data_IF_221814802202
#
_entry.id   IF_221814802202
#
_cell.length_a   1.000
_cell.length_b   1.000
_cell.length_c   1.000
_cell.angle_alpha   90.00
_cell.angle_beta   90.00
_cell.angle_gamma   90.00
#
_symmetry.space_group_name_H-M   'P 1'
#
loop_
_entity.id
_entity.type
_entity.pdbx_description
1 polymer ?
#
# COMPACT_ATOMS: atom_id res chain seq x y z
N UNK A 1 -43.87 13.07 -6.19
CA UNK A 1 -43.50 11.95 -5.90
C UNK A 1 -42.02 11.29 -6.48
N UNK A 2 -41.35 12.32 -5.50
CA UNK A 2 -38.99 12.00 -6.01
C UNK A 2 -38.90 10.27 -6.05
N UNK A 3 -38.35 9.97 -7.12
CA UNK A 3 -37.92 8.52 -7.01
C UNK A 3 -36.91 8.10 -6.31
N UNK A 4 -37.55 6.73 -5.65
CA UNK A 4 -36.96 6.12 -4.76
C UNK A 4 -35.86 4.96 -5.71
N UNK A 5 -36.18 5.11 -7.06
CA UNK A 5 -35.22 4.30 -7.74
C UNK A 5 -34.13 5.01 -7.94
N UNK A 6 -33.78 6.56 -7.65
CA UNK A 6 -32.41 7.28 -7.63
C UNK A 6 -31.32 6.69 -6.62
N UNK A 7 -31.83 5.79 -5.52
CA UNK A 7 -30.28 5.57 -4.74
C UNK A 7 -30.25 3.95 -4.59
N UNK A 8 -30.59 3.26 -5.62
CA UNK A 8 -29.90 1.65 -5.57
C UNK A 8 -29.34 1.75 -6.88
N UNK A 9 -27.79 1.87 -6.45
CA UNK A 9 -26.61 1.11 -6.91
C UNK A 9 -27.51 -0.34 -6.91
N UNK A 10 -27.46 -1.01 -8.36
CA UNK A 10 -27.97 -2.31 -8.82
C UNK A 10 -27.12 -3.22 -7.64
N UNK A 11 -27.86 -3.26 -6.68
CA UNK A 11 -27.54 -3.94 -5.73
C UNK A 11 -27.61 -5.70 -6.07
N UNK A 12 -28.13 -6.14 -6.74
CA UNK A 12 -27.78 -7.38 -7.44
C UNK A 12 -28.36 -7.78 -8.85
N UNK A 13 -27.87 -8.86 -9.96
CA UNK A 13 -28.54 -8.57 -11.22
C UNK A 13 -27.35 -8.46 -11.96
N UNK A 14 -27.58 -8.75 -13.46
CA UNK A 14 -26.86 -8.60 -14.40
C UNK A 14 -25.28 -8.48 -14.70
N UNK A 15 -26.24 -6.44 -14.28
CA UNK A 15 -24.90 -5.31 -14.56
C UNK A 15 -24.02 -5.38 -13.22
N UNK A 16 -24.29 -5.86 -12.19
CA UNK A 16 -23.20 -6.06 -10.65
C UNK A 16 -22.55 -7.51 -11.37
N UNK A 17 -22.40 -8.39 -11.83
CA UNK A 17 -21.64 -9.19 -13.06
C UNK A 17 -21.10 -9.04 -13.37
N UNK A 18 -21.00 -8.28 -14.68
CA UNK A 18 -20.80 -7.42 -15.64
C UNK A 18 -19.26 -6.20 -14.77
N UNK A 19 -19.79 -5.76 -13.90
CA UNK A 19 -19.19 -5.14 -13.18
C UNK A 19 -17.87 -5.17 -12.66
N UNK A 20 -18.23 -7.20 -12.07
CA UNK A 20 -17.41 -7.71 -11.02
C UNK A 20 -16.54 -8.01 -12.23
N UNK A 21 -17.03 -8.63 -13.29
CA UNK A 21 -15.97 -9.20 -14.27
C UNK A 21 -15.28 -8.59 -14.85
N UNK A 22 -15.66 -6.78 -14.99
CA UNK A 22 -14.69 -5.80 -15.56
C UNK A 22 -13.27 -5.55 -14.77
N UNK A 23 -14.20 -5.85 -13.65
CA UNK A 23 -12.53 -5.60 -12.45
C UNK A 23 -11.66 -6.83 -12.26
N UNK A 24 -12.31 -7.83 -12.57
CA UNK A 24 -11.23 -9.00 -12.34
C UNK A 24 -10.56 -8.96 -13.83
N UNK A 25 -11.12 -8.56 -15.13
CA UNK A 25 -10.24 -8.48 -15.95
C UNK A 25 -8.63 -8.24 -15.74
N UNK A 26 -8.79 -7.22 -15.04
CA UNK A 26 -7.42 -6.87 -14.71
C UNK A 26 -6.34 -7.61 -14.28
N UNK A 27 -6.79 -7.86 -13.11
CA UNK A 27 -5.93 -9.05 -12.51
C UNK A 27 -5.48 -10.67 -13.84
N UNK A 28 -6.56 -10.80 -14.38
CA UNK A 28 -6.72 -12.06 -15.24
C UNK A 28 -5.53 -11.87 -16.42
N UNK A 29 -6.13 -10.12 -16.83
CA UNK A 29 -5.12 -10.13 -17.75
C UNK A 29 -3.73 -9.56 -17.53
N UNK A 30 -3.69 -9.39 -16.12
CA UNK A 30 -2.07 -8.96 -15.35
C UNK A 30 -1.54 -10.42 -15.42
N UNK A 31 -1.87 -11.49 -15.07
CA UNK A 31 -1.67 -13.10 -14.84
C UNK A 31 -1.13 -13.47 -15.85
N UNK A 32 -2.23 -13.59 -17.05
CA UNK A 32 -1.41 -13.72 -18.46
C UNK A 32 -0.29 -13.12 -19.13
N UNK A 33 -0.53 -11.62 -19.07
CA UNK A 33 0.83 -10.87 -19.69
C UNK A 33 2.38 -11.14 -18.57
N UNK A 34 1.79 -11.64 -17.27
CA UNK A 34 3.35 -12.01 -16.78
C UNK A 34 3.96 -13.96 -17.51
N UNK A 35 2.81 -14.49 -17.46
CA UNK A 35 2.97 -15.86 -18.22
C UNK A 35 3.59 -15.78 -19.45
N UNK A 36 3.24 -14.82 -20.27
CA UNK A 36 4.09 -14.46 -21.52
C UNK A 36 5.21 -13.46 -21.83
N UNK A 37 5.84 -13.31 -20.11
CA UNK A 37 6.58 -12.27 -20.22
C UNK A 37 6.58 -11.37 -20.86
N UNK A 38 5.41 -10.61 -21.03
CA UNK A 38 5.51 -9.24 -21.04
C UNK A 38 5.02 -8.36 -20.13
N UNK A 39 5.86 -8.20 -19.00
CA UNK A 39 5.80 -7.49 -17.42
C UNK A 39 5.62 -6.13 -17.61
N UNK A 40 6.27 -5.14 -18.85
CA UNK A 40 6.18 -3.87 -19.08
C UNK A 40 4.64 -3.52 -19.24
N UNK A 41 4.17 -4.38 -20.16
CA UNK A 41 2.69 -4.37 -20.52
C UNK A 41 1.60 -4.44 -19.52
N UNK A 42 2.24 -5.34 -18.65
CA UNK A 42 1.34 -5.52 -17.61
C UNK A 42 0.98 -4.10 -16.54
N UNK A 43 2.42 -3.68 -16.86
CA UNK A 43 1.99 -2.35 -15.72
C UNK A 43 1.79 -1.05 -16.41
N UNK A 44 1.81 -0.77 -17.87
CA UNK A 44 1.40 -0.06 -18.51
C UNK A 44 0.09 -0.36 -18.21
N UNK A 45 -0.93 -1.61 -18.72
CA UNK A 45 -1.89 -1.67 -18.10
C UNK A 45 -2.68 -1.39 -16.89
N UNK A 46 -1.81 -1.91 -15.76
CA UNK A 46 -2.58 -1.36 -14.54
C UNK A 46 -2.78 0.68 -14.45
N UNK A 47 -1.43 1.03 -15.01
CA UNK A 47 -1.51 2.54 -15.30
C UNK A 47 -3.16 2.78 -16.12
N UNK A 48 -3.24 2.05 -17.27
CA UNK A 48 -4.15 2.87 -18.24
C UNK A 48 -5.68 2.19 -17.56
N UNK A 49 -5.48 1.28 -16.66
CA UNK A 49 -6.67 1.33 -15.83
C UNK A 49 -7.75 2.02 -14.99
N UNK A 50 -6.77 2.94 -14.93
CA UNK A 50 -6.44 4.54 -14.00
C UNK A 50 -6.82 5.64 -14.69
N UNK A 51 -7.01 5.39 -16.24
CA UNK A 51 -7.65 6.81 -17.10
C UNK A 51 -8.43 7.58 -16.75
N UNK A 52 -9.40 7.24 -16.04
CA UNK A 52 -10.51 8.26 -15.75
C UNK A 52 -9.58 9.51 -14.46
N UNK A 53 -8.86 9.14 -14.12
CA UNK A 53 -7.99 10.38 -13.07
C UNK A 53 -7.12 11.60 -14.35
N UNK A 54 -7.39 10.93 -15.36
CA UNK A 54 -6.92 12.07 -16.86
C UNK A 54 -8.13 12.59 -17.44
N UNK A 55 -9.38 12.05 -17.09
CA UNK A 55 -10.54 12.80 -17.76
C UNK A 55 -11.04 14.15 -17.57
N UNK A 56 -9.99 14.62 -16.61
CA UNK A 56 -10.36 15.76 -15.24
C UNK A 56 -9.02 16.80 -16.76
N UNK A 57 -9.69 18.26 -16.25
CA UNK A 57 -8.90 19.21 -16.28
C UNK A 57 -7.24 19.11 -15.81
N UNK A 58 -6.43 19.32 -16.42
CA UNK A 58 -4.59 19.02 -16.03
C UNK A 58 -4.72 19.73 -14.74
N UNK A 59 -4.89 20.60 -14.28
CA UNK A 59 -4.52 21.27 -12.81
C UNK A 59 -5.11 20.47 -12.05
N UNK A 60 -6.21 19.34 -12.10
CA UNK A 60 -6.69 18.68 -10.96
C UNK A 60 -5.89 17.20 -10.63
N UNK A 61 -5.19 17.02 -12.35
CA UNK A 61 -4.40 15.71 -11.96
C UNK A 61 -3.77 15.59 -10.59
N UNK A 62 -2.77 16.18 -10.14
CA UNK A 62 -2.32 15.85 -9.03
C UNK A 62 -3.05 15.44 -8.06
N UNK A 63 -4.92 15.89 -7.33
CA UNK A 63 -5.01 15.57 -6.87
C UNK A 63 -5.92 14.40 -7.08
N UNK A 64 -6.02 13.62 -8.60
CA UNK A 64 -6.48 12.77 -8.85
C UNK A 64 -5.85 11.20 -8.70
N UNK A 65 -4.57 11.87 -9.15
CA UNK A 65 -3.29 10.89 -8.63
C UNK A 65 -2.88 10.61 -7.52
N UNK A 66 -3.02 11.24 -6.63
CA UNK A 66 -2.71 11.24 -5.27
C UNK A 66 -3.94 10.57 -4.31
N UNK A 67 -5.31 10.67 -5.23
CA UNK A 67 -6.73 9.70 -4.34
C UNK A 67 -6.34 8.53 -4.90
N UNK A 68 -6.06 8.09 -5.96
CA UNK A 68 -5.89 7.13 -6.77
C UNK A 68 -4.38 6.30 -6.49
N UNK A 69 -3.13 6.71 -5.55
CA UNK A 69 -2.00 6.54 -5.16
C UNK A 69 -1.64 5.25 -4.78
N UNK A 70 -2.92 5.25 -3.66
CA UNK A 70 -2.63 3.65 -2.93
C UNK A 70 -3.27 2.19 -3.65
N UNK A 71 -4.03 2.57 -5.05
CA UNK A 71 -4.50 1.64 -6.02
C UNK A 71 -3.69 1.44 -6.72
N UNK A 72 -3.12 2.51 -6.90
CA UNK A 72 -1.92 1.94 -7.62
C UNK A 72 -0.58 1.58 -7.07
N UNK A 73 -0.41 1.57 -5.82
CA UNK A 73 1.01 1.17 -5.30
C UNK A 73 0.33 -0.44 -5.09
N UNK A 74 -0.60 -0.80 -4.59
CA UNK A 74 -1.11 -2.39 -4.32
C UNK A 74 -0.91 -2.71 -5.58
N UNK A 75 -1.56 -2.62 -7.21
CA UNK A 75 -1.40 -3.13 -8.65
C UNK A 75 -0.22 -3.26 -8.75
N UNK A 76 0.85 -2.31 -8.73
CA UNK A 76 2.22 -2.56 -9.03
C UNK A 76 2.95 -3.52 -7.60
N UNK A 77 2.32 -3.21 -6.52
CA UNK A 77 2.81 -4.54 -5.71
C UNK A 77 2.47 -6.04 -6.08
N UNK A 78 1.34 -5.80 -5.99
CA UNK A 78 1.06 -7.37 -7.08
C UNK A 78 1.54 -8.29 -8.22
N UNK A 79 2.00 -7.15 -9.35
CA UNK A 79 2.54 -7.59 -10.08
C UNK A 79 4.30 -7.48 -9.97
N UNK A 80 4.90 -7.42 -8.88
CA UNK A 80 6.04 -7.39 -8.69
C UNK A 80 6.07 -8.50 -8.09
N UNK A 81 4.86 -9.31 -7.40
CA UNK A 81 4.72 -10.45 -6.49
C UNK A 81 5.00 -11.70 -7.59
N UNK A 82 3.85 -11.17 -8.31
CA UNK A 82 3.61 -12.50 -9.47
C UNK A 82 4.98 -12.72 -10.47
N UNK A 83 5.85 -11.50 -10.56
CA UNK A 83 6.87 -11.42 -11.39
C UNK A 83 8.30 -11.90 -10.59
N UNK A 84 7.92 -11.79 -9.09
CA UNK A 84 8.93 -12.25 -8.14
C UNK A 84 8.57 -13.92 -7.73
N UNK A 85 7.86 -14.33 -8.65
CA UNK A 85 7.50 -15.79 -8.24
C UNK A 85 7.34 -17.04 -9.38
N UNK A 86 8.10 -18.05 -9.52
CA UNK A 86 8.42 -18.76 -10.55
C UNK A 86 6.98 -19.75 -10.86
N UNK A 87 6.02 -20.08 -9.57
CA UNK A 87 4.98 -21.27 -9.61
C UNK A 87 3.84 -20.53 -10.30
N UNK A 88 3.54 -21.15 -10.99
CA UNK A 88 1.62 -20.96 -11.66
C UNK A 88 1.15 -20.94 -10.83
N UNK A 89 1.03 -21.56 -9.53
CA UNK A 89 0.03 -21.42 -8.46
C UNK A 89 0.37 -20.26 -7.92
N UNK A 90 1.37 -19.89 -7.19
CA UNK A 90 1.53 -18.60 -6.59
C UNK A 90 1.39 -17.29 -7.47
N UNK A 91 1.64 -17.05 -8.86
CA UNK A 91 1.14 -16.42 -9.52
C UNK A 91 -0.44 -16.28 -9.53
N UNK A 92 -1.28 -17.40 -9.66
CA UNK A 92 -2.66 -17.19 -9.79
C UNK A 92 -3.12 -16.57 -8.33
N UNK A 93 -2.70 -17.42 -7.05
CA UNK A 93 -2.94 -16.56 -5.92
C UNK A 93 -2.67 -15.24 -5.69
N UNK A 94 -1.42 -14.57 -6.05
CA UNK A 94 -1.62 -13.06 -6.17
C UNK A 94 -2.64 -12.20 -7.05
N UNK A 95 -2.96 -13.18 -8.42
CA UNK A 95 -3.70 -12.44 -9.01
C UNK A 95 -5.58 -12.66 -8.24
N UNK A 96 -5.65 -13.53 -7.77
CA UNK A 96 -7.22 -13.68 -6.83
C UNK A 96 -6.88 -12.91 -5.79
N UNK A 97 -5.70 -12.76 -5.30
CA UNK A 97 -5.20 -11.47 -4.60
C UNK A 97 -5.89 -9.74 -4.37
N UNK A 98 -4.86 -9.96 -5.80
CA UNK A 98 -5.48 -8.34 -6.77
C UNK A 98 -6.99 -8.09 -6.78
N UNK A 99 -7.79 -9.12 -7.50
CA UNK A 99 -8.72 -9.31 -7.34
C UNK A 99 -10.13 -9.16 -6.70
N UNK A 100 -9.07 -10.03 -5.54
CA UNK A 100 -9.99 -9.48 -3.62
C UNK A 100 -9.52 -7.84 -3.09
N UNK A 101 -8.66 -7.31 -3.82
CA UNK A 101 -8.23 -6.32 -3.41
C UNK A 101 -9.03 -4.97 -4.06
N UNK A 102 -9.47 -5.54 -5.39
CA UNK A 102 -10.26 -4.39 -6.85
C UNK A 102 -12.02 -4.52 -6.30
N UNK A 103 -12.18 -5.75 -5.70
CA UNK A 103 -13.69 -6.17 -5.89
C UNK A 103 -14.24 -5.43 -4.12
N UNK A 104 -13.36 -6.13 -3.20
CA UNK A 104 -13.83 -6.56 -1.87
C UNK A 104 -13.13 -5.13 -0.72
N UNK A 105 -11.66 -4.99 -0.59
CA UNK A 105 -11.44 -3.90 0.07
C UNK A 105 -11.64 -2.70 -0.77
N UNK A 106 -10.59 -2.31 -1.89
CA UNK A 106 -11.04 -1.43 -2.57
C UNK A 106 -12.21 -0.54 -2.82
N UNK A 107 -13.35 -0.86 -3.34
CA UNK A 107 -14.62 -0.23 -2.69
C UNK A 107 -14.97 0.33 -1.23
N UNK A 108 -14.24 -0.06 -0.60
CA UNK A 108 -14.92 0.36 1.13
C UNK A 108 -14.20 1.37 1.12
N UNK A 109 -15.36 2.52 1.89
CA UNK A 109 -15.26 3.81 1.63
C UNK A 109 -15.45 4.26 3.28
N UNK A 110 -16.33 3.29 4.22
CA UNK A 110 -15.63 3.76 5.89
C UNK A 110 -14.41 3.88 6.42
N UNK A 111 -14.29 4.82 7.27
CA UNK A 111 -13.33 5.09 8.20
C UNK A 111 -12.50 4.05 8.29
N UNK A 112 -12.45 3.04 8.74
CA UNK A 112 -11.47 2.05 9.39
C UNK A 112 -11.48 1.21 8.47
N UNK A 113 -12.05 0.88 6.73
CA UNK A 113 -11.72 0.79 5.18
C UNK A 113 -11.19 1.40 4.65
N UNK A 114 -10.76 2.96 4.98
CA UNK A 114 -10.18 3.99 4.34
C UNK A 114 -8.67 3.51 5.12
N UNK A 115 -8.44 3.61 6.04
CA UNK A 115 -7.34 3.30 7.53
C UNK A 115 -6.68 1.61 6.78
N UNK A 116 -7.76 0.99 6.51
CA UNK A 116 -7.16 -0.26 6.02
C UNK A 116 -6.47 -0.55 4.84
N UNK A 117 -6.80 0.65 3.72
CA UNK A 117 -6.47 0.77 2.32
C UNK A 117 -5.00 1.07 2.82
N UNK A 118 -4.63 2.40 3.55
CA UNK A 118 -3.64 2.85 3.43
C UNK A 118 -2.41 2.18 4.30
N UNK A 119 -2.96 1.52 5.30
CA UNK A 119 -2.20 0.22 5.76
C UNK A 119 -1.45 -0.61 4.59
N UNK A 120 -2.49 -1.40 4.32
CA UNK A 120 -2.11 -2.18 3.29
C UNK A 120 -1.56 -2.03 2.34
N UNK A 121 -1.27 -0.50 1.53
CA UNK A 121 -0.64 -0.01 0.85
C UNK A 121 0.28 0.05 0.76
N UNK A 122 0.64 0.72 1.91
CA UNK A 122 2.18 1.18 2.62
C UNK A 122 2.53 -0.35 2.47
N UNK A 123 2.35 -1.22 3.32
CA UNK A 123 2.87 -2.69 3.28
C UNK A 123 3.23 -3.45 2.26
N UNK A 124 2.53 -3.41 1.63
CA UNK A 124 2.69 -3.93 0.04
C UNK A 124 3.90 -3.44 -0.62
N UNK A 125 3.26 -1.83 -0.61
CA UNK A 125 4.67 -1.27 -1.67
C UNK A 125 5.78 -1.05 -1.33
N UNK A 126 5.81 -0.98 0.39
CA UNK A 126 7.39 -1.35 1.09
C UNK A 126 7.94 -3.05 0.49
N UNK A 127 7.36 -3.58 0.65
CA UNK A 127 7.66 -5.42 0.40
C UNK A 127 7.97 -5.29 -1.33
N UNK A 128 7.65 -4.68 -1.95
CA UNK A 128 7.10 -4.88 -3.56
C UNK A 128 8.54 -4.34 -3.79
N UNK A 129 8.93 -3.12 -3.33
CA UNK A 129 9.62 -1.73 -3.75
C UNK A 129 10.96 -2.27 -2.77
N UNK A 130 11.24 -3.14 -1.96
CA UNK A 130 12.50 -3.55 -1.52
C UNK A 130 12.77 -5.45 -2.11
N UNK A 131 11.78 -5.78 -2.58
CA UNK A 131 11.76 -6.91 -3.15
C UNK A 131 12.62 -6.87 -4.74
N UNK A 132 11.96 -5.69 -5.47
CA UNK A 132 11.68 -5.25 -6.77
C UNK A 132 13.99 -4.64 -6.94
N UNK A 133 13.52 -3.70 -5.66
CA UNK A 133 14.68 -2.91 -6.16
C UNK A 133 15.76 -2.82 -5.10
N UNK A 134 15.94 -3.90 -4.25
CA UNK A 134 16.80 -4.04 -2.95
C UNK A 134 18.16 -3.28 -3.30
N UNK A 135 18.96 -3.53 -4.71
CA UNK A 135 20.09 -3.34 -5.04
C UNK A 135 20.33 -2.43 -5.68
N UNK A 136 19.13 -1.25 -5.88
CA UNK A 136 18.90 0.01 -6.65
C UNK A 136 20.01 0.99 -5.99
N UNK A 137 20.32 1.81 -6.41
CA UNK A 137 21.14 2.90 -5.87
C UNK A 137 20.03 3.69 -4.32
N UNK A 138 21.11 3.86 -3.64
CA UNK A 138 20.23 4.86 -2.12
C UNK A 138 19.44 5.48 -2.11
N UNK A 139 19.55 6.67 -3.42
CA UNK A 139 19.01 7.35 -3.17
C UNK A 139 17.53 7.45 -4.18
N UNK A 140 17.41 6.01 -5.10
CA UNK A 140 16.62 5.54 -5.40
C UNK A 140 15.41 4.92 -4.47
N UNK A 141 16.05 4.67 -3.77
CA UNK A 141 15.37 3.39 -2.49
C UNK A 141 14.63 4.53 -1.71
N UNK A 142 15.42 5.65 -0.76
CA UNK A 142 15.30 6.98 -0.13
C UNK A 142 13.86 7.38 -0.94
N UNK A 143 14.13 8.17 -2.24
CA UNK A 143 13.02 8.63 -2.62
C UNK A 143 11.41 7.74 -3.13
N UNK A 144 11.94 6.45 -3.16
CA UNK A 144 10.92 5.56 -3.51
C UNK A 144 10.00 5.71 -2.20
N UNK A 145 10.48 5.09 -1.16
CA UNK A 145 10.18 4.86 0.00
C UNK A 145 9.36 6.18 0.42
N UNK A 146 9.75 7.77 0.19
CA UNK A 146 9.37 8.39 0.86
C UNK A 146 7.73 8.89 -0.23
N UNK A 147 7.82 8.45 -1.13
CA UNK A 147 6.91 8.17 -2.02
C UNK A 147 5.44 7.47 -1.44
N UNK A 148 6.25 6.38 -1.62
CA UNK A 148 5.37 5.16 -1.00
C UNK A 148 4.90 5.51 0.46
N UNK A 149 5.21 5.90 1.56
CA UNK A 149 4.90 6.19 2.87
C UNK A 149 3.97 7.64 2.48
N UNK A 150 4.52 8.65 2.30
CA UNK A 150 3.84 10.33 1.98
C UNK A 150 2.28 9.42 0.96
N UNK A 151 2.07 8.91 0.49
CA UNK A 151 1.06 8.34 -0.73
C UNK A 151 -0.05 7.56 0.41
N UNK A 152 0.61 6.76 1.40
CA UNK A 152 -0.04 6.32 2.55
C UNK A 152 -0.69 6.69 3.25
N UNK A 153 0.13 7.61 4.10
CA UNK A 153 -0.57 8.45 5.08
C UNK A 153 -1.42 9.60 4.42
N UNK A 154 -1.39 9.86 3.73
CA UNK A 154 -2.03 10.70 2.90
C UNK A 154 -3.55 10.02 3.16
N UNK A 155 -3.33 9.16 2.17
CA UNK A 155 -4.53 7.90 2.25
C UNK A 155 -5.53 7.77 3.49
N UNK A 156 -4.71 7.92 4.66
CA UNK A 156 -5.00 7.17 5.85
C UNK A 156 -5.54 8.19 6.46
N UNK A 157 -4.87 9.73 6.20
CA UNK A 157 -5.58 10.91 7.31
C UNK A 157 -6.63 11.57 6.57
N UNK A 158 -6.89 11.30 5.23
CA UNK A 158 -8.14 11.13 4.63
C UNK A 158 -9.58 10.88 5.33
N UNK A 159 -9.44 9.56 6.46
CA UNK A 159 -10.46 9.41 6.70
C UNK A 159 -10.91 9.77 8.43
N UNK A 160 -9.68 10.97 8.60
CA UNK A 160 -10.36 11.90 9.65
C UNK A 160 -10.61 13.08 9.68
N UNK A 161 -10.74 13.49 8.05
CA UNK A 161 -11.40 15.05 7.81
C UNK A 161 -10.05 16.06 8.36
N UNK A 162 -8.83 15.15 8.20
CA UNK A 162 -7.42 16.32 8.91
C UNK A 162 -6.97 17.33 8.37
N UNK A 163 -7.03 18.84 8.80
CA UNK A 163 -6.73 19.99 8.61
C UNK A 163 -5.37 19.86 8.00
N UNK A 164 -4.58 19.29 8.54
CA UNK A 164 -3.04 19.70 7.84
C UNK A 164 -2.53 18.25 7.60
N UNK A 165 -3.55 17.40 6.78
CA UNK A 165 -3.07 16.07 5.72
C UNK A 165 -1.74 16.13 5.44
N UNK A 166 -1.48 16.91 4.09
CA UNK A 166 -0.35 17.13 3.61
C UNK A 166 1.18 17.44 4.59
N UNK A 167 0.90 18.55 5.36
CA UNK A 167 2.36 18.49 6.55
C UNK A 167 2.54 17.00 7.20
N UNK A 168 1.58 16.59 7.71
CA UNK A 168 1.80 15.41 8.55
C UNK A 168 1.87 14.16 7.49
N UNK A 169 1.64 14.04 6.45
CA UNK A 169 2.15 13.17 5.92
C UNK A 169 3.51 13.15 4.98
N UNK A 170 3.93 14.41 4.80
CA UNK A 170 5.48 14.93 4.33
C UNK A 170 6.19 14.15 6.03
N UNK A 171 6.00 14.64 6.90
CA UNK A 171 6.20 14.49 7.99
C UNK A 171 6.49 12.74 8.14
N UNK A 172 5.44 12.03 8.05
CA UNK A 172 5.88 10.23 7.92
C UNK A 172 7.13 10.06 6.55
N UNK A 173 6.32 10.25 5.27
CA UNK A 173 7.44 10.13 4.45
C UNK A 173 8.60 10.32 4.80
N UNK A 174 9.26 11.67 5.34
CA UNK A 174 10.42 12.19 5.60
C UNK A 174 11.01 10.75 6.56
N UNK A 175 10.40 11.07 7.67
CA UNK A 175 10.98 9.61 8.57
C UNK A 175 11.07 8.44 7.88
N UNK A 176 10.20 7.84 6.94
CA UNK A 176 10.75 6.92 6.39
C UNK A 176 11.92 7.04 5.85
N UNK A 177 11.67 7.69 4.86
CA UNK A 177 13.13 8.12 3.61
C UNK A 177 14.04 8.06 5.10
N UNK A 178 14.18 8.60 6.12
CA UNK A 178 15.45 8.89 7.01
C UNK A 178 15.77 7.83 7.27
N UNK A 179 15.12 6.96 8.01
CA UNK A 179 15.26 5.58 8.30
C UNK A 179 15.77 4.82 7.32
N UNK A 180 15.00 4.20 5.75
CA UNK A 180 15.41 4.19 4.77
C UNK A 180 16.83 3.92 4.74
N UNK A 181 17.14 5.63 4.46
CA UNK A 181 18.93 5.97 4.15
C UNK A 181 19.78 5.45 5.27
N UNK A 182 19.68 5.24 6.62
CA UNK A 182 20.18 4.67 7.54
C UNK A 182 20.26 3.09 7.13
N UNK A 183 18.91 2.28 7.15
CA UNK A 183 19.39 1.25 7.10
C UNK A 183 19.77 0.62 5.61
N UNK A 184 19.69 1.40 4.73
CA UNK A 184 20.13 0.68 3.37
C UNK A 184 21.72 0.61 3.06
N UNK A 185 22.44 1.47 4.18
CA UNK A 185 24.25 0.70 4.57
C UNK A 185 24.45 -0.70 4.52
N UNK A 186 23.37 -1.24 5.73
CA UNK A 186 23.03 -2.27 6.26
C UNK A 186 21.80 -3.18 5.92
N UNK A 187 21.10 -3.33 4.85
CA UNK A 187 20.01 -3.80 4.25
C UNK A 187 20.39 -4.73 4.06
N UNK A 188 19.16 -5.47 5.66
CA UNK A 188 19.52 -6.87 5.89
C UNK A 188 17.64 -7.53 5.71
N UNK A 189 17.85 -8.97 5.37
CA UNK A 189 16.41 -9.33 4.65
C UNK A 189 16.25 -10.55 5.45
N UNK A 190 15.17 -10.75 5.99
CA UNK A 190 14.18 -12.37 6.77
C UNK A 190 13.46 -12.42 5.88
N UNK A 191 14.45 -13.92 4.64
CA UNK A 191 14.00 -14.61 4.02
C UNK A 191 13.19 -13.27 2.77
N UNK A 192 12.45 -13.04 1.95
CA UNK A 192 11.84 -11.70 0.88
C UNK A 192 11.73 -10.53 2.09
N UNK A 193 11.30 -10.51 2.97
CA UNK A 193 10.94 -9.23 3.49
C UNK A 193 12.75 -8.42 3.93
N UNK A 194 12.44 -7.50 3.82
CA UNK A 194 13.45 -6.29 4.13
C UNK A 194 13.30 -5.81 5.12
N UNK A 195 14.36 -5.69 6.11
CA UNK A 195 14.20 -4.96 7.38
C UNK A 195 13.63 -4.14 7.81
N UNK A 196 13.67 -2.90 7.23
CA UNK A 196 13.12 -1.56 7.05
C UNK A 196 11.71 -1.62 6.75
N UNK A 197 11.00 -2.72 5.77
CA UNK A 197 9.73 -2.70 5.96
C UNK A 197 8.79 -3.10 6.68
N UNK A 198 10.02 -4.28 7.92
CA UNK A 198 9.47 -4.85 8.89
C UNK A 198 8.98 -4.05 9.90
N UNK A 199 10.13 -2.82 10.36
CA UNK A 199 10.32 -1.54 11.16
C UNK A 199 9.32 -0.56 10.77
N UNK A 200 9.05 -0.08 9.32
CA UNK A 200 8.06 0.96 9.16
C UNK A 200 7.05 0.64 9.37
N UNK A 201 6.81 -0.98 8.75
CA UNK A 201 5.18 -1.64 8.70
C UNK A 201 4.90 -1.38 10.70
N UNK A 202 5.29 -1.84 11.46
CA UNK A 202 5.05 -1.72 13.02
C UNK A 202 5.13 -0.45 13.33
N UNK A 203 5.88 0.71 13.21
CA UNK A 203 6.04 1.94 13.61
C UNK A 203 4.75 2.39 13.05
N UNK A 204 4.50 1.90 11.75
CA UNK A 204 3.09 2.73 11.13
C UNK A 204 1.77 2.05 11.62
N UNK A 205 2.23 1.02 12.10
CA UNK A 205 0.87 0.39 12.69
C UNK A 205 0.19 1.12 14.21
N UNK A 206 1.39 0.76 15.03
CA UNK A 206 1.40 1.08 16.13
C UNK A 206 1.03 2.82 16.21
N UNK A 207 1.49 3.53 14.97
CA UNK A 207 0.67 5.20 15.41
C UNK A 207 -0.50 5.40 14.42
N UNK A 208 -0.62 4.94 13.68
CA UNK A 208 -2.10 4.69 12.99
C UNK A 208 -2.93 4.46 13.99
N UNK A 209 -2.65 3.05 14.84
CA UNK A 209 -3.64 2.62 15.69
C UNK A 209 -3.77 3.65 17.05
N UNK A 210 -2.47 4.27 17.43
CA UNK A 210 -2.95 5.15 18.32
C UNK A 210 -3.59 6.52 17.86
N UNK A 211 -3.32 7.11 16.85
CA UNK A 211 -3.80 8.12 16.04
C UNK A 211 -5.47 8.08 15.85
N UNK A 212 -5.87 6.62 15.54
CA UNK A 212 -7.41 6.05 15.38
C UNK A 212 -7.91 6.04 16.77
N UNK A 213 -7.39 5.22 17.84
CA UNK A 213 -8.28 5.19 19.50
C UNK A 213 -8.27 7.04 19.74
N UNK A 214 -7.14 7.72 19.47
CA UNK A 214 -7.34 9.23 19.97
C UNK A 214 -7.88 10.36 19.50
N UNK A 215 -8.55 9.79 17.96
CA UNK A 215 -10.02 10.31 17.30
C UNK A 215 -11.28 9.86 17.47
N UNK A 216 -11.07 8.72 17.88
CA UNK A 216 -12.07 7.85 18.64
C UNK A 216 -12.81 8.23 20.18
N UNK A 217 -11.74 8.92 20.90
CA UNK A 217 -11.77 9.25 22.13
C UNK A 217 -11.92 7.60 23.23
N UNK A 218 -11.33 6.76 22.67
CA UNK A 218 -10.89 5.29 23.09
C UNK A 218 -9.65 5.43 23.75
N UNK A 219 -8.22 6.18 23.42
CA UNK A 219 -7.74 6.02 23.94
C UNK A 219 -7.16 6.30 25.82
N UNK A 220 -7.08 5.76 26.68
CA UNK A 220 -6.52 5.92 27.43
C UNK A 220 -4.97 5.94 27.70
N UNK A 221 -4.28 5.94 28.56
CA UNK A 221 -3.05 6.39 29.39
C UNK A 221 -2.20 4.99 28.92
N UNK A 222 -3.10 3.96 30.04
CA UNK A 222 -2.24 2.37 29.37
C UNK A 222 -2.04 2.15 28.52
N UNK A 223 -3.55 2.01 27.58
CA UNK A 223 -3.43 1.71 26.24
C UNK A 223 -2.55 2.24 25.09
N UNK A 224 -2.06 3.62 25.32
CA UNK A 224 -1.17 4.11 24.59
C UNK A 224 -0.20 3.52 25.20
N UNK A 225 0.33 3.58 26.23
CA UNK A 225 1.76 2.85 26.76
C UNK A 225 1.85 1.44 26.49
N UNK A 226 1.05 0.48 26.44
CA UNK A 226 0.88 -0.37 25.77
C UNK A 226 1.18 -0.85 24.59
N UNK A 227 0.73 0.29 23.53
CA UNK A 227 1.03 -0.23 22.08
C UNK A 227 2.37 0.77 21.81
N UNK A 228 3.11 1.24 22.72
CA UNK A 228 4.23 2.04 22.52
C UNK A 228 5.62 1.38 22.96
N UNK A 229 4.82 0.48 24.24
CA UNK A 229 5.71 -0.63 24.64
C UNK A 229 5.92 -1.43 23.63
N UNK A 230 4.82 -2.47 22.95
CA UNK A 230 4.77 -2.88 22.02
C UNK A 230 5.90 -3.32 20.38
N UNK A 231 5.43 -1.60 20.44
CA UNK A 231 6.34 -0.89 19.29
C UNK A 231 7.47 -0.71 19.48
N UNK A 232 8.19 -0.53 21.13
CA UNK A 232 9.75 -0.30 21.19
C UNK A 232 10.32 -2.19 21.12
N UNK A 233 9.40 -2.69 21.81
CA UNK A 233 9.83 -3.97 22.37
C UNK A 233 9.72 -4.92 20.78
N UNK A 234 8.90 -4.67 20.28
CA UNK A 234 9.79 -5.43 18.82
C UNK A 234 10.36 -4.83 17.77
N UNK A 235 10.94 -3.50 17.62
CA UNK A 235 12.04 -2.65 17.16
C UNK A 235 13.55 -3.23 18.06
N UNK A 236 13.04 -3.18 19.04
CA UNK A 236 14.55 -4.30 19.75
C UNK A 236 14.72 -5.30 19.90
N UNK A 237 13.85 -6.11 19.26
CA UNK A 237 14.23 -7.49 19.07
C UNK A 237 14.55 -7.80 17.96
N UNK A 238 14.41 -7.21 16.72
CA UNK A 238 14.33 -6.78 15.36
C UNK A 238 16.00 -6.43 15.60
N UNK A 239 15.89 -5.30 15.72
CA UNK A 239 17.92 -4.93 15.91
C UNK A 239 18.45 -5.48 16.98
N UNK A 240 18.53 -5.73 18.04
CA UNK A 240 19.28 -7.16 18.83
C UNK A 240 19.76 -8.05 18.20
N UNK A 241 18.74 -8.87 17.79
CA UNK A 241 18.46 -10.51 16.97
C UNK A 241 18.90 -10.43 15.61
N UNK A 242 18.76 -8.94 15.16
CA UNK A 242 19.58 -9.33 13.54
C UNK A 242 21.36 -9.81 13.60
N UNK A 243 21.12 -10.34 12.44
CA UNK A 243 22.80 -10.97 11.97
C UNK A 243 23.28 -9.71 11.51
N UNK A 244 24.04 -8.67 11.80
CA UNK A 244 24.29 -7.41 11.61
C UNK A 244 26.18 -7.59 11.15
N UNK A 245 26.30 -9.29 11.22
CA UNK A 245 27.93 -9.52 10.75
C UNK A 245 27.90 -9.71 9.00
N UNK A 246 28.57 -8.97 8.66
CA UNK A 246 29.20 -8.41 7.30
C UNK A 246 29.40 -9.97 6.83
N UNK A 247 28.05 -9.67 6.16
CA UNK A 247 28.61 -10.90 4.85
C UNK A 247 28.12 -10.08 3.56
N UNK A 248 29.61 -10.22 3.50
CA UNK A 248 30.44 -9.62 2.01
C UNK A 248 29.78 -10.66 1.36
N UNK A 249 29.17 -10.36 0.58
CA UNK A 249 29.38 -10.94 -1.22
C UNK A 249 30.01 -10.24 -2.26
#
# INVERSE_FOLDING_TARGET
>A
MKSVASKIKPASGFSHFFHIGLLLLLPTLMFVLVRIKLTPFAAVLILLSKWRMFAVRPRYWPANIRANAVDMIVGLSFLIFMTNTNAMSWQLLWAVLYGVWLTVIKPGSGMLKVIAQGAIGQTLGLFALFMAFGGANIYILVISVWVVCYLSARHFLTAFDESHISFLAHTWGYFAAAMTWVLSHWLLFYGLLAQTTLLLTVISFSLATIYYLDHTDRLSLLLRRQFVFIMIAIIVVVLVFSDWGDKTI
#
